data_IF_446126598916
#
_entry.id   IF_446126598916
#
_cell.length_a   1.000
_cell.length_b   1.000
_cell.length_c   1.000
_cell.angle_alpha   90.00
_cell.angle_beta   90.00
_cell.angle_gamma   90.00
#
_symmetry.space_group_name_H-M   'P 1'
#
loop_
_entity.id
_entity.type
_entity.pdbx_description
1 polymer ?
#
# COMPACT_ATOMS: atom_id res chain seq x y z
N UNK A 1 -11.23 -14.19 -5.49
CA UNK A 1 -11.96 -13.27 -4.19
C UNK A 1 -10.68 -13.24 -2.91
N UNK A 2 -10.81 -11.77 -2.96
CA UNK A 2 -10.17 -11.52 -1.70
C UNK A 2 -9.90 -12.24 -0.21
N UNK A 3 -9.24 -12.53 0.87
CA UNK A 3 -9.50 -12.65 1.89
C UNK A 3 -9.12 -11.54 3.04
N UNK A 4 -10.31 -11.61 3.63
CA UNK A 4 -10.69 -10.18 4.48
C UNK A 4 -9.72 -10.32 5.82
N UNK A 5 -9.24 -9.27 6.08
CA UNK A 5 -7.86 -9.31 7.56
C UNK A 5 -8.49 -8.60 8.34
N UNK A 6 -9.03 -8.94 9.62
CA UNK A 6 -9.11 -8.14 11.11
C UNK A 6 -8.08 -7.92 11.70
N UNK A 7 -7.82 -6.28 12.64
CA UNK A 7 -7.08 -5.73 12.93
C UNK A 7 -7.19 -6.28 14.20
N UNK A 8 -6.78 -7.25 14.72
CA UNK A 8 -6.81 -7.70 16.23
C UNK A 8 -5.43 -8.15 17.03
N UNK A 9 -5.76 -8.10 18.36
CA UNK A 9 -3.78 -8.36 18.55
C UNK A 9 -3.50 -9.61 18.71
N UNK A 10 -4.33 -10.76 18.08
CA UNK A 10 -3.62 -11.91 17.24
C UNK A 10 -2.91 -12.17 15.87
N UNK A 11 -3.37 -10.75 15.63
CA UNK A 11 -2.15 -10.49 13.61
C UNK A 11 -0.95 -9.60 14.00
N UNK A 12 -0.29 -10.29 13.18
CA UNK A 12 1.37 -10.20 13.72
C UNK A 12 1.68 -8.97 13.67
N UNK A 13 2.46 -8.70 14.14
CA UNK A 13 3.19 -7.74 14.79
C UNK A 13 3.41 -6.27 14.01
N UNK A 14 3.08 -5.13 14.93
CA UNK A 14 2.57 -4.25 14.20
C UNK A 14 4.17 -3.62 13.54
N UNK A 15 4.44 -3.18 12.76
CA UNK A 15 5.18 -2.64 12.17
C UNK A 15 5.48 -0.82 12.58
N UNK A 16 7.27 -0.99 12.54
CA UNK A 16 7.15 1.05 12.38
C UNK A 16 6.61 1.86 11.47
N UNK A 17 6.83 3.05 11.96
CA UNK A 17 6.56 3.93 10.71
C UNK A 17 8.06 3.91 9.41
N UNK A 18 9.06 3.63 9.80
CA UNK A 18 10.23 3.26 9.50
C UNK A 18 10.25 2.10 7.97
N UNK A 19 9.59 0.76 9.02
CA UNK A 19 9.81 -0.21 8.81
C UNK A 19 8.57 -0.66 7.41
N UNK A 20 7.27 0.12 7.50
CA UNK A 20 6.06 0.03 6.78
C UNK A 20 6.65 1.08 5.41
N UNK A 21 7.39 1.94 5.86
CA UNK A 21 7.83 3.04 4.35
C UNK A 21 8.64 2.12 3.52
N UNK A 22 9.67 1.34 4.22
CA UNK A 22 10.72 0.80 3.76
C UNK A 22 10.00 -0.47 3.05
N UNK A 23 9.18 -1.06 3.07
CA UNK A 23 8.39 -2.06 2.65
C UNK A 23 7.47 -1.38 1.52
N UNK A 24 6.97 -0.48 1.65
CA UNK A 24 6.15 -0.10 0.14
C UNK A 24 7.22 0.40 -0.63
N UNK A 25 8.30 1.16 0.03
CA UNK A 25 9.48 1.95 -1.58
C UNK A 25 9.61 0.67 -2.02
N UNK A 26 10.00 -0.43 -1.34
CA UNK A 26 10.90 -1.87 -2.09
C UNK A 26 9.80 -2.19 -3.11
N UNK A 27 8.43 -2.63 -2.33
CA UNK A 27 7.79 -2.93 -3.20
C UNK A 27 7.56 -2.09 -4.35
N UNK A 28 7.41 -1.42 -4.20
CA UNK A 28 6.78 -0.23 -5.90
C UNK A 28 7.60 0.70 -6.46
N UNK A 29 8.76 0.33 -5.87
CA UNK A 29 10.12 1.18 -5.99
C UNK A 29 9.77 2.40 -6.02
N UNK A 30 9.40 3.17 -4.78
CA UNK A 30 9.03 4.59 -4.73
C UNK A 30 10.89 4.98 -4.06
N UNK A 31 10.49 6.36 -3.53
CA UNK A 31 11.01 7.16 -2.52
C UNK A 31 10.42 7.74 -1.26
N UNK A 32 9.44 7.45 -0.90
CA UNK A 32 8.25 7.72 0.36
C UNK A 32 9.16 8.11 1.43
N UNK A 33 9.68 9.08 1.95
CA UNK A 33 10.21 9.60 3.23
C UNK A 33 9.09 9.74 4.75
N UNK A 34 7.69 10.00 4.42
CA UNK A 34 6.72 10.02 5.48
C UNK A 34 5.41 9.52 4.62
N UNK A 35 5.04 9.02 6.24
CA UNK A 35 3.82 8.04 6.07
C UNK A 35 2.42 9.03 5.45
N UNK A 36 2.04 10.28 5.79
CA UNK A 36 1.73 10.72 5.33
C UNK A 36 1.53 11.27 3.59
N UNK A 37 2.12 11.14 2.78
CA UNK A 37 2.57 10.48 1.28
C UNK A 37 1.57 9.61 0.87
N UNK A 38 1.06 8.57 1.85
CA UNK A 38 0.13 7.54 1.40
C UNK A 38 -1.28 8.18 1.43
N UNK A 39 -1.57 9.38 1.76
CA UNK A 39 -2.94 10.31 1.85
C UNK A 39 -2.97 10.42 0.09
N UNK A 40 -2.43 10.86 -0.55
CA UNK A 40 -2.66 10.68 -2.44
C UNK A 40 -3.50 9.94 -2.22
N UNK A 41 -3.30 8.01 -1.97
CA UNK A 41 -4.32 7.18 -2.25
C UNK A 41 -4.13 6.54 -3.14
N UNK A 42 -3.17 6.90 -4.12
CA UNK A 42 -2.43 6.29 -5.60
C UNK A 42 -1.35 5.40 -5.35
N UNK A 43 -0.74 5.05 -4.16
CA UNK A 43 -0.02 4.25 -3.34
C UNK A 43 -0.87 2.96 -3.26
N UNK A 44 -2.48 2.86 -2.66
CA UNK A 44 -3.08 1.76 -2.38
C UNK A 44 -3.56 1.50 -3.43
N UNK A 45 -3.68 1.99 -4.76
CA UNK A 45 -4.30 1.91 -5.76
C UNK A 45 -3.27 1.25 -6.65
N UNK A 46 -2.23 1.33 -6.67
CA UNK A 46 -0.85 0.71 -7.14
C UNK A 46 -0.93 -1.26 -6.23
N UNK A 47 -1.26 -1.18 -4.52
CA UNK A 47 -0.86 -2.21 -4.22
C UNK A 47 -2.50 -3.47 -4.78
N UNK A 48 -3.77 -2.33 -5.24
CA UNK A 48 -4.66 -3.67 -5.53
C UNK A 48 -4.36 -4.23 -6.75
N UNK A 49 -3.60 -2.97 -7.81
CA UNK A 49 -3.54 -3.90 -8.72
C UNK A 49 -2.79 -5.12 -9.27
N UNK A 50 -1.08 -4.52 -8.07
CA UNK A 50 -0.27 -5.76 -7.88
C UNK A 50 -1.25 -6.89 -7.36
N UNK A 51 -2.17 -6.73 -6.10
CA UNK A 51 -2.68 -8.14 -5.62
C UNK A 51 -3.56 -8.77 -6.74
N UNK A 52 -4.11 -8.05 -7.36
CA UNK A 52 -5.42 -8.30 -8.19
C UNK A 52 -5.51 -7.74 -9.70
N UNK A 53 -4.60 -7.98 -10.51
CA UNK A 53 -4.49 -6.82 -11.80
C UNK A 53 -6.06 -6.85 -12.24
N UNK A 54 -6.05 -5.49 -13.20
CA UNK A 54 -7.44 -5.22 -13.42
C UNK A 54 -7.71 -4.82 -12.50
N UNK A 55 -8.07 -5.16 -11.01
CA UNK A 55 -9.36 -4.56 -9.87
C UNK A 55 -9.47 -2.82 -10.18
N UNK A 56 -8.62 -2.40 -10.35
CA UNK A 56 -8.53 -0.74 -10.38
C UNK A 56 -7.87 -0.22 -11.55
N UNK A 57 -8.86 0.94 -12.29
CA UNK A 57 -8.44 1.61 -13.76
C UNK A 57 -7.24 3.10 -13.31
N UNK A 58 -6.15 1.88 -13.07
CA UNK A 58 -5.01 2.52 -12.83
C UNK A 58 -4.19 3.92 -13.98
N UNK A 59 -5.34 3.87 -14.97
CA UNK A 59 -5.22 4.74 -15.99
C UNK A 59 -5.60 5.93 -15.15
N UNK A 60 -6.93 6.02 -14.56
CA UNK A 60 -7.52 7.22 -14.10
C UNK A 60 -6.95 7.62 -12.32
N UNK A 61 -5.93 7.06 -11.88
CA UNK A 61 -5.36 7.38 -10.98
C UNK A 61 -4.35 8.24 -11.05
N UNK A 62 -4.40 9.71 -11.07
CA UNK A 62 -3.70 10.38 -10.20
C UNK A 62 -2.11 10.17 -9.76
N UNK A 63 -1.49 10.16 -9.78
CA UNK A 63 0.30 9.83 -9.62
C UNK A 63 0.61 10.85 -8.78
N UNK A 64 0.56 12.30 -9.70
CA UNK A 64 1.03 13.37 -9.14
C UNK A 64 -0.24 14.65 -9.24
#
# INVERSE_FOLDING_TARGET
>A
MAVNVYSTSVTSDNLSRHDMLAWINESLQLNLTKIEQLCSGSVYCQFMDMLFPGSVVLKKVKFQ
#
